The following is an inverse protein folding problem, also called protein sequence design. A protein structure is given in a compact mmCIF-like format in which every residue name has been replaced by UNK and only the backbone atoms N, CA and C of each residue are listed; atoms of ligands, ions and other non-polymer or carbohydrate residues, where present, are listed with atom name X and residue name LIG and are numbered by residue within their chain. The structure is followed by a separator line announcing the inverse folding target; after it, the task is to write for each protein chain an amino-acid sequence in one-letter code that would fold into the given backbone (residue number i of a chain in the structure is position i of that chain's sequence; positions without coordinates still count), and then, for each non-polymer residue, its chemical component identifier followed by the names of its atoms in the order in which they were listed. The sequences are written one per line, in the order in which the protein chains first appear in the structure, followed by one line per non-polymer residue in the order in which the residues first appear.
data_IF_748402485742
#
_entry.id   IF_748402485742
#
_cell.length_a   1.000
_cell.length_b   1.000
_cell.length_c   1.000
_cell.angle_alpha   90.00
_cell.angle_beta   90.00
_cell.angle_gamma   90.00
#
_symmetry.space_group_name_H-M   'P 1'
#
loop_
_entity.id
_entity.type
_entity.pdbx_description
1 polymer ?
#
# COMPACT_ATOMS: atom_id res chain seq x y z
N UNK A 1 -8.82 -99.03 -40.06
CA UNK A 1 -8.13 -98.54 -39.98
C UNK A 1 -8.10 -97.48 -41.11
N UNK A 2 -8.89 -97.14 -42.34
CA UNK A 2 -8.92 -96.73 -43.45
C UNK A 2 -9.56 -95.03 -43.10
N UNK A 3 -11.19 -95.23 -42.40
CA UNK A 3 -11.92 -94.26 -42.01
C UNK A 3 -11.70 -93.65 -41.18
N UNK A 4 -11.03 -93.35 -40.25
CA UNK A 4 -10.47 -91.99 -39.50
C UNK A 4 -9.62 -90.66 -40.11
N UNK A 5 -8.66 -91.68 -41.49
CA UNK A 5 -7.96 -90.33 -42.23
C UNK A 5 -8.65 -89.47 -43.28
N UNK A 6 -9.85 -90.13 -43.31
CA UNK A 6 -10.60 -89.48 -44.55
C UNK A 6 -11.49 -88.15 -43.94
N UNK A 7 -11.97 -88.52 -42.19
CA UNK A 7 -12.57 -87.23 -41.65
C UNK A 7 -11.71 -86.27 -41.19
N UNK A 8 -10.28 -86.86 -41.02
CA UNK A 8 -9.31 -85.53 -40.86
C UNK A 8 -9.02 -84.84 -41.92
N UNK A 9 -8.72 -85.43 -43.01
CA UNK A 9 -8.85 -84.30 -44.22
C UNK A 9 -9.63 -83.49 -44.61
N UNK A 10 -10.96 -83.90 -44.53
CA UNK A 10 -11.94 -83.32 -44.58
C UNK A 10 -12.62 -81.98 -43.75
N UNK A 11 -12.02 -82.62 -42.85
CA UNK A 11 -11.76 -80.91 -41.44
C UNK A 11 -10.85 -80.36 -41.91
N UNK A 12 -9.56 -80.59 -42.05
CA UNK A 12 -8.62 -79.79 -42.00
C UNK A 12 -8.66 -78.54 -43.69
N UNK A 13 -9.47 -79.25 -44.68
CA UNK A 13 -10.12 -78.46 -45.67
C UNK A 13 -11.03 -77.62 -45.59
N UNK A 14 -12.27 -77.50 -44.27
CA UNK A 14 -12.84 -76.87 -44.21
C UNK A 14 -12.41 -75.62 -43.26
N UNK A 15 -11.04 -75.89 -42.21
CA UNK A 15 -10.67 -74.68 -41.80
C UNK A 15 -9.82 -73.92 -43.22
N UNK A 16 -9.18 -74.47 -43.71
CA UNK A 16 -8.40 -73.41 -44.58
C UNK A 16 -9.27 -72.41 -45.50
N UNK A 17 -10.48 -73.16 -45.71
CA UNK A 17 -11.69 -72.41 -46.51
C UNK A 17 -11.70 -71.23 -45.43
N UNK A 18 -11.95 -71.78 -43.79
CA UNK A 18 -12.81 -70.21 -43.14
C UNK A 18 -11.57 -69.79 -43.17
N UNK A 19 -10.31 -69.91 -43.57
CA UNK A 19 -8.85 -69.23 -43.07
C UNK A 19 -9.07 -68.45 -44.20
N UNK A 20 -9.57 -68.73 -45.29
CA UNK A 20 -9.67 -68.32 -46.63
C UNK A 20 -10.09 -66.49 -46.77
N UNK A 21 -11.30 -67.44 -46.59
CA UNK A 21 -12.66 -66.58 -45.91
C UNK A 21 -12.29 -65.54 -45.05
N UNK A 22 -11.87 -65.35 -43.95
CA UNK A 22 -11.58 -64.66 -43.09
C UNK A 22 -10.54 -63.86 -43.39
N UNK A 23 -9.01 -63.95 -44.11
CA UNK A 23 -8.13 -63.19 -44.73
C UNK A 23 -9.16 -62.00 -45.83
N UNK A 24 -10.06 -62.53 -46.22
CA UNK A 24 -10.88 -62.14 -47.88
C UNK A 24 -11.04 -60.82 -46.70
N UNK A 25 -12.28 -61.42 -46.02
CA UNK A 25 -12.81 -60.25 -45.08
C UNK A 25 -12.12 -58.99 -44.72
N UNK A 26 -10.79 -59.45 -43.97
CA UNK A 26 -9.85 -58.84 -43.24
C UNK A 26 -9.16 -57.46 -44.88
N UNK A 27 -8.79 -58.47 -45.78
CA UNK A 27 -8.06 -57.69 -46.91
C UNK A 27 -9.69 -56.67 -47.53
N UNK A 28 -10.70 -57.02 -47.37
CA UNK A 28 -11.49 -55.93 -47.58
C UNK A 28 -12.11 -54.89 -47.05
N UNK A 29 -12.24 -55.60 -45.73
CA UNK A 29 -12.27 -54.31 -44.62
C UNK A 29 -10.88 -53.27 -44.27
N UNK A 30 -10.13 -53.87 -44.86
CA UNK A 30 -8.73 -52.82 -44.58
C UNK A 30 -8.77 -52.30 -46.25
N UNK A 31 -8.94 -52.65 -46.83
CA UNK A 31 -9.50 -51.61 -48.33
C UNK A 31 -10.62 -50.42 -47.98
N UNK A 32 -11.59 -50.83 -47.22
CA UNK A 32 -12.92 -49.92 -47.16
C UNK A 32 -12.08 -49.32 -46.29
N UNK A 33 -11.41 -49.09 -44.99
CA UNK A 33 -10.70 -48.21 -43.89
C UNK A 33 -10.17 -47.53 -44.32
N UNK A 34 -8.93 -48.34 -45.60
CA UNK A 34 -8.15 -46.92 -46.10
C UNK A 34 -9.06 -46.23 -47.32
N UNK A 35 -10.06 -46.45 -48.10
CA UNK A 35 -10.74 -45.72 -48.90
C UNK A 35 -11.58 -44.63 -47.67
N UNK A 36 -12.35 -44.87 -46.65
CA UNK A 36 -12.70 -44.03 -45.77
C UNK A 36 -11.46 -42.70 -45.35
N UNK A 37 -10.54 -43.37 -44.79
CA UNK A 37 -9.20 -42.56 -44.59
C UNK A 37 -8.96 -41.33 -45.40
N UNK A 38 -9.21 -41.92 -46.88
CA UNK A 38 -8.16 -41.21 -48.51
C UNK A 38 -9.48 -40.07 -48.33
N UNK A 39 -10.83 -40.73 -48.09
CA UNK A 39 -11.98 -39.55 -48.48
C UNK A 39 -11.99 -38.59 -47.48
N UNK A 40 -12.43 -38.78 -46.11
CA UNK A 40 -11.64 -37.64 -44.88
C UNK A 40 -10.63 -36.87 -45.29
N UNK A 41 -9.36 -37.37 -45.66
CA UNK A 41 -8.19 -37.04 -45.74
C UNK A 41 -8.82 -35.46 -47.17
N UNK A 42 -9.33 -36.27 -48.29
CA UNK A 42 -9.33 -35.25 -49.07
C UNK A 42 -10.24 -34.25 -48.66
N UNK A 43 -11.06 -34.53 -48.05
CA UNK A 43 -12.11 -33.40 -47.43
C UNK A 43 -11.51 -32.16 -46.41
N UNK A 44 -10.28 -32.89 -45.39
CA UNK A 44 -9.48 -32.04 -44.89
C UNK A 44 -8.59 -31.22 -45.55
N UNK A 45 -8.11 -31.84 -46.33
CA UNK A 45 -7.01 -31.26 -47.17
C UNK A 45 -8.23 -30.01 -48.38
N UNK A 46 -9.29 -30.11 -49.20
CA UNK A 46 -10.06 -29.56 -49.69
C UNK A 46 -10.44 -28.14 -48.89
N UNK A 47 -10.74 -28.02 -47.86
CA UNK A 47 -10.95 -27.22 -46.70
C UNK A 47 -10.02 -26.61 -46.31
N UNK A 48 -8.65 -27.01 -46.09
CA UNK A 48 -7.78 -26.42 -45.42
C UNK A 48 -7.28 -25.05 -47.15
N UNK A 49 -7.12 -26.25 -47.98
CA UNK A 49 -6.83 -25.25 -49.73
C UNK A 49 -8.29 -24.01 -49.47
N UNK A 50 -9.39 -24.26 -49.40
CA UNK A 50 -9.99 -23.09 -49.63
C UNK A 50 -9.54 -22.34 -48.25
N UNK A 51 -9.21 -22.65 -47.12
CA UNK A 51 -8.91 -21.40 -46.06
C UNK A 51 -7.65 -20.96 -46.21
N UNK A 52 -6.89 -21.39 -47.45
CA UNK A 52 -5.38 -20.28 -47.69
C UNK A 52 -5.42 -20.16 -48.93
N UNK A 53 -6.86 -20.02 -49.80
CA UNK A 53 -7.32 -19.42 -50.62
C UNK A 53 -7.23 -17.78 -50.95
N UNK A 54 -6.84 -17.61 -52.18
CA UNK A 54 -7.11 -15.90 -51.74
C UNK A 54 -8.28 -15.52 -51.73
N UNK A 55 -9.51 -16.31 -52.29
CA UNK A 55 -11.18 -16.05 -52.18
C UNK A 55 -11.55 -16.28 -50.60
N UNK A 56 -10.97 -16.70 -50.22
CA UNK A 56 -11.29 -16.86 -49.07
C UNK A 56 -10.50 -15.49 -47.59
N UNK A 57 -9.21 -15.53 -48.46
CA UNK A 57 -8.38 -14.26 -47.67
C UNK A 57 -9.17 -12.73 -47.83
N UNK A 58 -9.97 -12.87 -49.44
CA UNK A 58 -10.22 -11.66 -49.75
C UNK A 58 -11.85 -11.61 -49.23
N UNK A 59 -12.53 -12.32 -48.67
CA UNK A 59 -13.59 -12.68 -48.27
C UNK A 59 -13.58 -12.19 -46.54
N UNK A 60 -12.53 -12.57 -45.88
CA UNK A 60 -12.27 -12.35 -44.55
C UNK A 60 -12.00 -11.01 -44.47
N UNK A 61 -10.68 -10.16 -45.28
CA UNK A 61 -10.44 -9.37 -45.43
C UNK A 61 -11.95 -8.28 -45.55
N UNK A 62 -12.65 -8.74 -46.60
CA UNK A 62 -13.54 -7.86 -46.98
C UNK A 62 -14.29 -7.84 -45.69
N UNK A 63 -15.06 -9.03 -44.74
CA UNK A 63 -15.99 -9.27 -43.82
C UNK A 63 -15.39 -8.41 -42.49
N UNK A 64 -13.94 -8.70 -42.66
CA UNK A 64 -13.14 -7.77 -41.14
C UNK A 64 -13.20 -6.20 -41.26
N UNK A 65 -12.84 -5.34 -42.87
CA UNK A 65 -13.18 -4.35 -42.86
C UNK A 65 -14.59 -4.24 -42.89
N UNK A 66 -15.45 -4.73 -43.14
CA UNK A 66 -16.77 -3.55 -43.51
C UNK A 66 -17.50 -3.98 -41.92
N UNK A 67 -16.92 -5.19 -40.56
CA UNK A 67 -17.42 -5.61 -39.54
C UNK A 67 -17.05 -4.14 -38.93
N UNK A 68 -17.54 -3.18 -38.74
CA UNK A 68 -17.38 -2.04 -37.80
C UNK A 68 -18.08 -2.57 -36.40
N UNK A 69 -17.18 -2.82 -35.48
CA UNK A 69 -17.86 -3.20 -34.13
C UNK A 69 -18.99 -2.11 -33.21
N UNK A 70 -20.50 -2.23 -32.85
CA UNK A 70 -20.92 -1.01 -32.19
C UNK A 70 -20.17 -1.05 -31.15
N UNK A 71 -19.62 -1.79 -30.48
CA UNK A 71 -18.54 -1.38 -29.15
C UNK A 71 -17.40 -0.63 -29.16
N UNK A 72 -17.84 0.40 -28.32
CA UNK A 72 -16.35 1.26 -28.52
C UNK A 72 -16.21 1.31 -26.87
N UNK A 73 -14.93 1.45 -26.94
CA UNK A 73 -13.55 1.31 -25.18
C UNK A 73 -13.00 2.66 -25.35
N UNK A 74 -13.25 3.10 -23.91
CA UNK A 74 -12.66 4.54 -23.53
C UNK A 74 -11.91 4.05 -22.46
N UNK A 75 -10.49 4.54 -22.42
CA UNK A 75 -9.67 4.54 -21.16
C UNK A 75 -10.08 5.77 -21.00
N UNK A 76 -9.87 6.22 -19.98
CA UNK A 76 -10.18 8.08 -19.40
C UNK A 76 -9.10 7.82 -17.96
N UNK A 77 -8.31 8.34 -18.08
CA UNK A 77 -7.85 9.00 -16.95
C UNK A 77 -8.32 9.98 -16.03
N UNK A 78 -8.36 10.00 -15.08
CA UNK A 78 -9.05 10.60 -14.11
C UNK A 78 -8.48 11.58 -13.34
N UNK A 79 -9.02 12.55 -13.50
CA UNK A 79 -8.44 14.08 -13.30
C UNK A 79 -9.36 15.05 -11.94
N UNK A 80 -8.50 15.89 -11.17
CA UNK A 80 -9.11 16.31 -10.24
C UNK A 80 -10.40 17.23 -10.24
N UNK A 81 -10.90 16.52 -9.10
CA UNK A 81 -12.72 17.20 -9.02
C UNK A 81 -13.44 16.37 -10.74
N UNK A 82 -13.22 15.49 -11.04
CA UNK A 82 -14.09 14.68 -11.98
C UNK A 82 -14.55 13.25 -10.71
N UNK A 83 -16.34 12.99 -11.29
CA UNK A 83 -17.01 12.26 -11.27
C UNK A 83 -17.51 11.26 -12.19
N UNK A 84 -17.86 10.17 -11.34
CA UNK A 84 -18.50 8.69 -12.69
C UNK A 84 -19.16 9.82 -13.48
N UNK A 85 -20.08 10.60 -13.16
CA UNK A 85 -21.19 11.35 -14.44
C UNK A 85 -20.83 12.44 -14.99
N UNK A 86 -19.60 12.86 -14.74
CA UNK A 86 -18.86 14.17 -15.81
C UNK A 86 -18.14 13.12 -16.81
N UNK A 87 -17.27 12.34 -16.33
CA UNK A 87 -16.46 11.02 -17.01
C UNK A 87 -17.49 10.68 -17.82
N UNK A 88 -18.53 10.00 -17.72
CA UNK A 88 -19.78 9.51 -18.67
C UNK A 88 -20.43 10.52 -19.35
N UNK A 89 -20.57 11.58 -19.39
CA UNK A 89 -20.96 12.66 -20.28
C UNK A 89 -19.86 13.22 -21.21
N UNK A 90 -18.91 12.96 -20.95
CA UNK A 90 -18.06 13.32 -22.07
C UNK A 90 -17.76 12.41 -23.20
N UNK A 91 -18.24 10.92 -22.82
CA UNK A 91 -18.56 10.24 -23.71
C UNK A 91 -19.99 10.17 -24.03
N UNK A 92 -20.86 10.80 -24.44
CA UNK A 92 -21.79 11.04 -25.12
C UNK A 92 -22.77 9.68 -24.41
N UNK A 93 -22.84 9.54 -23.28
CA UNK A 93 -23.47 7.98 -22.78
C UNK A 93 -25.31 8.41 -22.60
N UNK A 94 -25.98 8.33 -22.58
CA UNK A 94 -27.34 9.05 -22.12
C UNK A 94 -27.73 9.07 -20.61
N UNK A 95 -28.62 10.19 -20.65
CA UNK A 95 -28.75 10.51 -19.73
C UNK A 95 -29.56 9.68 -18.45
N UNK A 96 -30.24 8.74 -19.30
CA UNK A 96 -30.92 7.70 -18.21
C UNK A 96 -29.80 6.38 -17.79
N UNK A 97 -28.80 5.78 -18.45
CA UNK A 97 -27.72 5.19 -18.25
C UNK A 97 -26.74 5.59 -16.91
N UNK A 98 -26.61 6.97 -16.97
CA UNK A 98 -25.84 8.23 -15.86
C UNK A 98 -26.91 8.16 -14.74
N UNK A 99 -27.96 8.15 -15.12
CA UNK A 99 -29.01 8.47 -13.73
C UNK A 99 -28.88 7.33 -13.19
N UNK A 100 -28.91 6.04 -13.71
CA UNK A 100 -29.00 4.57 -13.09
C UNK A 100 -27.80 4.33 -12.47
N UNK A 101 -26.58 4.23 -13.15
CA UNK A 101 -25.01 4.24 -12.81
C UNK A 101 -24.84 5.05 -11.63
N UNK A 102 -25.06 6.44 -11.18
CA UNK A 102 -25.13 7.24 -10.34
C UNK A 102 -25.93 7.07 -8.65
N UNK A 103 -26.99 6.35 -9.27
CA UNK A 103 -28.19 5.69 -7.93
C UNK A 103 -27.54 4.64 -7.41
N UNK A 104 -27.03 3.55 -8.32
CA UNK A 104 -26.45 2.32 -7.71
C UNK A 104 -25.13 3.04 -6.75
N UNK A 105 -24.05 3.72 -7.70
CA UNK A 105 -22.82 3.97 -6.72
C UNK A 105 -23.15 4.36 -5.49
N UNK A 106 -24.31 5.99 -5.34
CA UNK A 106 -24.64 5.91 -4.35
C UNK A 106 -25.15 5.09 -3.11
N UNK A 107 -25.93 4.30 -3.71
CA UNK A 107 -26.67 3.41 -2.68
C UNK A 107 -25.97 2.31 -2.23
N UNK A 108 -24.61 1.93 -3.15
CA UNK A 108 -23.33 1.15 -2.40
C UNK A 108 -22.27 1.98 -1.84
N UNK A 109 -22.63 3.32 -1.61
CA UNK A 109 -21.09 4.00 -1.19
C UNK A 109 -19.96 3.86 -1.97
N UNK A 110 -19.74 3.41 -3.27
CA UNK A 110 -18.92 4.12 -4.26
C UNK A 110 -18.08 3.84 -5.11
N UNK A 111 -18.95 5.71 -4.33
CA UNK A 111 -18.68 6.76 -5.13
C UNK A 111 -16.99 7.47 -5.17
N UNK A 112 -16.04 6.60 -4.71
CA UNK A 112 -14.82 7.30 -4.38
C UNK A 112 -13.81 7.08 -5.44
N UNK A 113 -13.30 8.37 -6.51
CA UNK A 113 -12.87 7.99 -7.61
C UNK A 113 -11.63 8.72 -6.95
N UNK A 114 -10.62 8.07 -7.43
CA UNK A 114 -8.41 9.05 -7.18
C UNK A 114 -8.25 9.65 -8.66
N UNK A 115 -7.52 10.92 -8.43
CA UNK A 115 -7.13 11.43 -9.82
C UNK A 115 -6.04 10.50 -10.41
N UNK A 116 -5.29 10.50 -11.21
CA UNK A 116 -4.66 9.71 -12.06
C UNK A 116 -4.83 8.32 -11.53
N UNK A 117 -5.93 7.10 -11.52
CA UNK A 117 -6.76 6.24 -11.65
C UNK A 117 -7.11 6.32 -13.46
N UNK A 118 -7.68 5.07 -13.78
CA UNK A 118 -7.54 4.61 -15.44
C UNK A 118 -9.36 4.34 -15.13
N UNK A 119 -10.40 4.82 -15.62
CA UNK A 119 -11.57 4.20 -15.50
C UNK A 119 -11.59 3.64 -17.08
N UNK A 120 -12.36 2.80 -17.51
CA UNK A 120 -12.61 1.83 -18.50
C UNK A 120 -13.81 1.72 -18.64
N UNK A 121 -14.62 2.04 -19.97
CA UNK A 121 -16.16 2.57 -20.15
C UNK A 121 -15.89 1.84 -21.73
N UNK A 122 -16.78 0.82 -21.68
CA UNK A 122 -17.50 0.03 -22.61
C UNK A 122 -18.66 0.23 -23.20
N UNK A 123 -18.99 1.03 -24.57
CA UNK A 123 -20.33 1.28 -24.72
C UNK A 123 -20.86 0.98 -25.98
N UNK A 124 -22.03 0.71 -26.64
CA UNK A 124 -22.73 0.52 -27.82
C UNK A 124 -23.56 1.27 -27.93
N UNK A 125 -22.87 1.95 -29.76
CA UNK A 125 -24.04 3.01 -29.94
C UNK A 125 -25.06 2.55 -30.51
N UNK A 126 -26.12 3.70 -29.67
CA UNK A 126 -27.81 2.76 -30.54
C UNK A 126 -28.13 4.52 -30.24
N UNK A 127 -28.85 4.65 -31.92
CA UNK A 127 -29.60 5.48 -32.18
C UNK A 127 -28.74 6.84 -31.69
N UNK A 128 -27.86 7.23 -32.21
CA UNK A 128 -27.11 8.40 -32.18
C UNK A 128 -26.45 8.97 -30.55
N UNK A 129 -26.65 8.11 -29.61
CA UNK A 129 -25.84 8.07 -28.03
C UNK A 129 -25.51 6.92 -27.83
N UNK A 130 -24.95 7.01 -26.63
CA UNK A 130 -23.51 5.15 -26.41
C UNK A 130 -24.89 4.90 -25.00
N UNK A 131 -24.87 3.92 -25.09
CA UNK A 131 -25.10 3.04 -24.16
C UNK A 131 -23.93 2.28 -23.04
N UNK A 132 -24.08 2.38 -21.70
CA UNK A 132 -22.81 1.89 -20.98
C UNK A 132 -23.22 0.28 -20.99
N UNK A 133 -22.25 -0.66 -21.62
CA UNK A 133 -22.29 -2.03 -21.69
C UNK A 133 -21.43 -2.77 -20.46
N UNK A 134 -20.40 -1.95 -20.18
CA UNK A 134 -19.69 -1.82 -18.93
C UNK A 134 -18.91 -1.18 -18.63
N UNK A 135 -18.49 -0.69 -17.32
CA UNK A 135 -17.67 0.59 -16.59
C UNK A 135 -16.58 -0.53 -15.69
N UNK A 136 -15.62 -0.29 -15.63
CA UNK A 136 -14.80 -0.45 -14.46
C UNK A 136 -13.94 0.80 -13.99
N UNK A 137 -13.95 0.80 -12.78
CA UNK A 137 -13.04 2.00 -12.07
C UNK A 137 -12.51 1.67 -10.52
N UNK A 138 -11.01 1.64 -10.11
CA UNK A 138 -10.48 1.45 -9.24
C UNK A 138 -11.13 2.43 -7.90
N UNK A 139 -11.46 1.76 -6.40
CA UNK A 139 -11.93 2.34 -5.60
C UNK A 139 -10.56 2.70 -4.36
N UNK A 140 -10.07 1.68 -4.93
CA UNK A 140 -8.70 1.76 -4.15
C UNK A 140 -7.70 1.23 -4.87
N UNK A 141 -6.18 0.86 -3.88
CA UNK A 141 -5.56 0.44 -4.68
C UNK A 141 -5.76 -1.26 -4.75
N UNK A 142 -6.32 -2.27 -4.06
CA UNK A 142 -6.79 -3.63 -4.27
C UNK A 142 -8.41 -3.77 -4.47
N UNK A 143 -9.31 -2.81 -4.68
CA UNK A 143 -10.42 -3.14 -5.34
C UNK A 143 -11.23 -2.31 -6.60
N UNK A 144 -11.61 -2.83 -7.66
CA UNK A 144 -11.78 -2.36 -8.95
C UNK A 144 -13.32 -2.97 -8.67
N UNK A 145 -14.73 -2.06 -8.67
CA UNK A 145 -15.97 -1.36 -9.03
C UNK A 145 -16.09 -2.38 -10.57
N UNK A 146 -17.12 -3.12 -10.83
CA UNK A 146 -17.23 -3.39 -12.30
C UNK A 146 -18.76 -3.13 -12.11
N UNK A 147 -19.26 -2.60 -13.18
CA UNK A 147 -20.78 -2.56 -13.20
C UNK A 147 -21.21 -2.39 -14.87
N UNK A 148 -22.01 -3.45 -14.59
CA UNK A 148 -22.37 -4.48 -16.01
C UNK A 148 -24.16 -4.08 -16.32
N UNK A 149 -24.17 -4.43 -17.57
CA UNK A 149 -25.57 -3.90 -18.24
C UNK A 149 -25.98 -5.42 -18.33
N UNK A 150 -26.93 -5.98 -17.83
CA UNK A 150 -28.07 -7.13 -17.45
C UNK A 150 -29.15 -6.38 -18.26
N UNK A 151 -29.76 -6.73 -19.40
CA UNK A 151 -30.99 -6.37 -20.00
C UNK A 151 -30.54 -4.36 -20.25
N UNK A 152 -32.07 -4.41 -19.68
CA UNK A 152 -32.75 -2.64 -19.00
C UNK A 152 -32.09 -2.10 -17.58
N UNK A 153 -31.42 -3.46 -16.86
CA UNK A 153 -30.43 -2.86 -15.28
C UNK A 153 -29.02 -2.97 -15.43
N UNK A 154 -28.46 -2.33 -14.73
CA UNK A 154 -27.26 -2.75 -13.81
C UNK A 154 -27.15 -3.63 -13.07
N UNK A 155 -25.71 -4.61 -12.84
CA UNK A 155 -25.28 -5.24 -11.98
C UNK A 155 -24.07 -4.75 -11.41
N UNK A 156 -23.45 -4.50 -10.14
CA UNK A 156 -22.79 -3.99 -9.52
C UNK A 156 -21.36 -4.90 -9.17
N UNK A 157 -20.86 -5.36 -9.52
CA UNK A 157 -19.86 -6.13 -8.62
C UNK A 157 -18.12 -5.62 -8.04
N UNK A 158 -18.19 -5.83 -7.03
CA UNK A 158 -16.55 -5.73 -6.54
C UNK A 158 -15.10 -6.40 -6.59
N UNK A 159 -14.39 -6.66 -7.81
CA UNK A 159 -13.62 -7.41 -7.67
C UNK A 159 -11.92 -7.56 -6.79
N UNK A 160 -11.91 -7.89 -5.97
CA UNK A 160 -10.88 -7.45 -4.67
C UNK A 160 -9.63 -7.92 -5.07
N UNK A 161 -8.23 -7.85 -5.66
CA UNK A 161 -7.13 -8.50 -5.78
C UNK A 161 -6.94 -9.06 -4.56
N UNK A 162 -6.42 -10.48 -4.43
CA UNK A 162 -5.73 -11.68 -3.95
C UNK A 162 -4.56 -11.13 -3.80
N UNK A 163 -4.58 -10.68 -2.37
CA UNK A 163 -3.31 -9.70 -1.72
C UNK A 163 -2.10 -11.56 -1.16
N UNK A 164 -1.33 -11.83 -1.57
CA UNK A 164 -0.32 -12.58 -0.29
C UNK A 164 0.90 -11.89 0.20
N UNK A 165 0.72 -12.09 1.93
CA UNK A 165 1.28 -11.33 2.55
C UNK A 165 2.77 -12.27 2.33
N UNK A 166 3.84 -11.00 2.12
CA UNK A 166 4.74 -11.54 2.44
C UNK A 166 5.89 -10.58 3.58
N UNK A 167 6.75 -11.10 3.85
CA UNK A 167 7.98 -10.66 4.88
C UNK A 167 9.12 -9.96 4.28
N UNK A 168 9.82 -9.28 3.82
CA UNK A 168 10.60 -8.55 3.83
C UNK A 168 11.85 -7.72 4.54
N UNK A 169 13.33 -8.12 4.36
CA UNK A 169 14.36 -7.59 4.77
C UNK A 169 14.92 -6.42 3.90
N UNK A 170 15.15 -5.16 4.03
CA UNK A 170 15.56 -4.18 3.54
C UNK A 170 16.44 -3.13 4.09
N UNK A 171 18.10 -3.03 3.83
CA UNK A 171 18.78 -2.52 4.14
C UNK A 171 19.24 -1.59 3.23
N UNK A 172 19.72 -0.39 4.04
CA UNK A 172 21.16 0.63 3.45
C UNK A 172 22.07 1.18 4.09
N UNK A 173 22.86 1.46 3.70
CA UNK A 173 23.93 2.79 3.96
C UNK A 173 23.56 4.27 3.59
N UNK A 174 23.46 4.92 4.63
CA UNK A 174 23.22 6.54 4.44
C UNK A 174 24.38 7.15 3.75
N UNK A 175 23.96 7.62 2.59
CA UNK A 175 24.88 8.40 1.65
C UNK A 175 24.80 9.86 1.87
N UNK A 176 23.26 10.19 1.53
CA UNK A 176 22.73 11.72 1.88
C UNK A 176 21.86 12.15 2.90
N UNK A 177 20.65 11.51 2.93
CA UNK A 177 19.71 11.26 3.80
C UNK A 177 18.74 10.15 4.40
N UNK A 178 18.29 9.72 5.08
CA UNK A 178 17.84 8.46 5.44
C UNK A 178 16.51 8.45 4.45
N UNK A 179 15.74 8.96 4.08
CA UNK A 179 15.11 9.10 2.87
C UNK A 179 15.06 8.29 1.95
N UNK A 180 16.25 9.32 0.96
CA UNK A 180 16.53 9.23 -0.07
C UNK A 180 17.46 7.61 -0.22
N UNK A 181 18.01 7.39 0.70
CA UNK A 181 18.77 5.95 1.12
C UNK A 181 17.75 4.77 0.91
N UNK A 182 16.50 5.36 1.84
CA UNK A 182 15.76 3.88 2.21
C UNK A 182 14.74 4.10 0.76
N UNK A 183 14.31 4.85 0.07
CA UNK A 183 13.62 5.06 -1.02
C UNK A 183 14.86 4.08 -2.43
N UNK A 184 16.09 4.17 -2.04
CA UNK A 184 17.11 3.45 -3.19
C UNK A 184 17.15 2.01 -2.86
N UNK A 185 16.71 1.59 -1.79
CA UNK A 185 16.59 0.31 -1.07
C UNK A 185 15.34 -0.30 -1.06
N UNK A 186 14.60 0.42 -1.68
CA UNK A 186 12.93 -0.12 -2.02
C UNK A 186 11.87 0.18 -1.04
N UNK A 187 12.39 0.75 -0.09
CA UNK A 187 11.54 1.07 1.24
C UNK A 187 10.18 1.66 0.61
N UNK A 188 9.01 1.44 0.75
CA UNK A 188 7.87 1.80 0.86
C UNK A 188 7.73 3.08 1.19
N UNK A 189 7.71 4.54 0.82
CA UNK A 189 7.14 5.80 1.67
C UNK A 189 6.75 5.82 3.08
N UNK A 190 5.56 4.63 3.32
CA UNK A 190 4.96 5.06 4.54
C UNK A 190 5.24 3.92 5.56
N UNK A 191 6.75 3.23 5.33
CA UNK A 191 7.71 2.80 5.87
C UNK A 191 8.48 3.47 6.45
N UNK A 192 9.03 3.77 5.64
CA UNK A 192 9.93 5.13 5.58
C UNK A 192 9.81 6.11 7.10
N UNK A 193 8.14 6.63 6.94
CA UNK A 193 7.74 7.08 8.13
C UNK A 193 7.41 6.61 9.20
N UNK A 194 7.34 5.28 8.82
CA UNK A 194 7.05 4.63 10.37
C UNK A 194 8.29 4.20 11.14
N UNK A 195 9.46 4.28 10.45
CA UNK A 195 10.70 3.87 10.62
C UNK A 195 11.37 5.09 11.61
N UNK A 196 11.43 5.96 10.97
CA UNK A 196 11.58 7.56 11.31
C UNK A 196 10.74 7.63 12.37
N UNK A 197 9.54 7.66 13.15
CA UNK A 197 9.00 7.44 14.41
C UNK A 197 9.37 7.16 15.41
N UNK A 198 9.89 5.93 15.02
CA UNK A 198 10.18 4.66 16.14
C UNK A 198 11.49 4.97 16.53
N UNK A 199 12.48 6.01 15.52
CA UNK A 199 13.62 5.81 16.01
C UNK A 199 13.65 7.19 16.71
N UNK A 200 12.97 8.22 16.27
CA UNK A 200 12.62 9.52 16.73
C UNK A 200 12.69 9.87 18.22
N UNK A 201 12.67 8.90 18.64
CA UNK A 201 12.99 9.00 20.27
C UNK A 201 13.79 8.92 20.76
N UNK A 202 14.88 8.40 19.88
CA UNK A 202 16.47 8.18 20.40
C UNK A 202 17.62 8.82 19.64
N UNK A 203 17.16 9.24 18.34
CA UNK A 203 17.81 9.59 16.91
C UNK A 203 17.31 10.72 16.79
N UNK A 204 17.96 12.07 16.89
CA UNK A 204 17.61 13.10 16.22
C UNK A 204 18.21 13.12 14.63
N UNK A 205 17.30 12.97 14.14
CA UNK A 205 17.50 12.56 12.52
C UNK A 205 18.25 13.69 11.33
N UNK A 206 18.52 15.11 12.26
CA UNK A 206 19.03 15.91 12.08
C UNK A 206 20.23 16.03 12.07
N UNK A 207 21.15 15.53 13.43
CA UNK A 207 22.25 16.26 13.62
C UNK A 207 22.96 14.61 14.08
N UNK A 208 22.56 13.72 14.55
CA UNK A 208 22.70 11.99 14.62
C UNK A 208 23.10 11.57 13.25
N UNK A 209 22.66 11.75 12.12
CA UNK A 209 22.60 10.92 11.42
C UNK A 209 23.67 11.63 10.26
N UNK A 210 24.85 10.63 9.70
CA UNK A 210 25.76 10.60 8.64
C UNK A 210 26.13 10.10 8.30
N UNK A 211 27.06 10.13 6.83
CA UNK A 211 26.96 9.67 6.03
C UNK A 211 27.75 8.64 6.53
N UNK A 212 27.68 6.95 5.97
CA UNK A 212 28.05 5.88 6.44
C UNK A 212 27.57 5.09 7.32
N UNK A 213 26.69 5.94 8.02
CA UNK A 213 25.45 5.29 9.11
C UNK A 213 24.65 4.34 8.14
N UNK A 214 24.23 3.28 9.08
CA UNK A 214 23.28 1.83 8.31
C UNK A 214 22.30 1.33 8.90
N UNK A 215 21.35 1.49 8.10
CA UNK A 215 19.84 0.92 8.58
C UNK A 215 19.23 -0.47 7.61
N UNK A 216 18.43 -0.87 8.83
CA UNK A 216 17.65 -2.34 8.34
C UNK A 216 16.02 -2.13 8.76
N UNK A 217 15.49 -2.91 7.80
CA UNK A 217 13.82 -2.76 8.22
C UNK A 217 13.45 -4.05 7.73
N UNK A 218 12.85 -4.95 8.91
CA UNK A 218 11.82 -6.33 8.88
C UNK A 218 10.70 -5.87 8.59
N UNK A 219 9.42 -6.12 7.59
CA UNK A 219 8.13 -5.36 7.64
C UNK A 219 7.49 -6.35 6.67
N UNK A 220 6.02 -6.50 6.93
CA UNK A 220 5.25 -7.21 5.95
C UNK A 220 4.62 -6.63 4.63
N UNK A 221 4.52 -6.43 3.69
CA UNK A 221 4.41 -6.46 2.44
C UNK A 221 3.02 -6.98 1.91
N UNK A 222 1.97 -6.95 0.94
CA UNK A 222 1.18 -7.73 0.51
C UNK A 222 1.02 -7.46 -1.15
N UNK A 223 0.92 -7.94 -1.33
CA UNK A 223 1.98 -8.25 -3.15
C UNK A 223 0.57 -8.97 -3.86
N UNK A 224 0.32 -8.48 -5.20
CA UNK A 224 -0.41 -9.37 -6.13
C UNK A 224 0.00 -10.70 -6.60
N UNK A 225 -0.72 -11.02 -7.65
CA UNK A 225 -0.11 -12.10 -8.25
C UNK A 225 1.25 -11.69 -9.33
N UNK A 226 1.44 -10.52 -9.34
CA UNK A 226 2.59 -9.82 -10.34
C UNK A 226 3.94 -9.53 -9.59
N UNK A 227 3.77 -9.61 -8.35
CA UNK A 227 4.85 -9.84 -7.71
C UNK A 227 4.81 -7.73 -6.86
N UNK A 228 3.46 -7.39 -7.22
CA UNK A 228 3.44 -5.87 -7.19
C UNK A 228 2.98 -5.58 -5.73
N UNK A 229 3.76 -4.85 -5.19
CA UNK A 229 3.14 -4.14 -3.84
C UNK A 229 2.33 -3.48 -3.59
N UNK A 230 0.80 -3.71 -3.22
CA UNK A 230 0.06 -3.17 -3.10
C UNK A 230 -0.18 -2.35 -1.90
N UNK A 231 -0.33 -3.25 -0.71
CA UNK A 231 -0.01 -2.80 0.53
C UNK A 231 1.32 -2.76 1.69
N UNK A 232 1.23 -2.45 2.30
CA UNK A 232 2.16 -3.09 3.36
C UNK A 232 1.56 -2.98 5.01
N UNK A 233 2.40 -3.54 5.57
CA UNK A 233 2.23 -4.29 6.82
C UNK A 233 2.88 -3.48 8.07
N UNK A 234 3.14 -4.02 8.99
CA UNK A 234 3.91 -3.46 10.37
C UNK A 234 5.03 -3.70 9.84
N UNK A 235 6.02 -2.91 10.29
CA UNK A 235 7.29 -2.91 11.21
C UNK A 235 8.09 -4.49 12.06
N UNK A 236 8.31 -5.04 11.65
CA UNK A 236 8.42 -6.49 12.64
C UNK A 236 9.84 -6.10 13.69
N UNK A 237 10.45 -5.98 12.64
CA UNK A 237 12.10 -5.63 13.40
C UNK A 237 12.60 -4.19 12.86
N UNK A 238 13.63 -3.22 13.14
CA UNK A 238 14.29 -2.29 12.44
C UNK A 238 15.77 -2.08 13.21
N UNK A 239 15.86 -2.05 12.17
CA UNK A 239 17.56 -1.19 13.30
C UNK A 239 18.50 -0.19 12.72
N UNK A 240 19.30 0.16 13.54
CA UNK A 240 20.30 1.91 12.73
C UNK A 240 21.61 2.31 13.41
N UNK A 241 22.53 1.34 13.04
CA UNK A 241 23.62 2.05 13.22
C UNK A 241 23.96 3.57 13.30
N UNK A 242 24.10 4.38 14.22
CA UNK A 242 24.17 5.67 14.26
C UNK A 242 25.06 5.75 15.76
N UNK A 243 26.01 6.90 15.08
CA UNK A 243 27.03 7.48 16.39
C UNK A 243 27.74 5.90 17.36
N UNK A 244 28.11 5.04 16.58
CA UNK A 244 29.04 4.08 16.51
C UNK A 244 27.95 3.10 17.31
N UNK A 245 26.89 3.28 17.28
CA UNK A 245 25.98 2.45 18.32
C UNK A 245 24.75 1.75 17.30
N UNK A 246 24.09 0.28 17.55
CA UNK A 246 23.70 -0.14 17.33
C UNK A 246 22.30 -0.08 18.12
N UNK A 247 21.09 0.25 17.51
CA UNK A 247 19.54 0.70 18.11
C UNK A 247 19.40 -0.34 17.34
N UNK A 248 18.43 -1.68 17.76
CA UNK A 248 18.00 -2.59 17.38
C UNK A 248 16.03 -2.27 18.01
N UNK A 249 15.19 -2.87 17.34
CA UNK A 249 13.85 -2.52 17.66
C UNK A 249 12.78 -3.66 17.29
N UNK A 250 12.11 -3.86 18.35
CA UNK A 250 11.64 -5.32 18.17
C UNK A 250 9.83 -4.79 18.20
N UNK A 251 9.28 -4.93 16.93
CA UNK A 251 7.79 -5.09 17.32
C UNK A 251 6.93 -6.23 18.53
N UNK A 252 6.57 -5.52 19.91
CA UNK A 252 5.85 -7.10 20.39
C UNK A 252 4.15 -6.52 21.02
N UNK A 253 3.68 -7.42 21.07
CA UNK A 253 2.13 -7.79 21.63
C UNK A 253 1.87 -8.52 22.35
N UNK A 254 1.62 -7.16 23.70
CA UNK A 254 0.88 -8.37 24.85
C UNK A 254 0.02 -8.04 25.45
N UNK A 255 -0.75 -8.62 25.92
CA UNK A 255 -2.26 -7.87 26.62
C UNK A 255 -3.08 -6.92 25.85
N UNK A 256 -3.07 -6.99 24.06
CA UNK A 256 -3.41 -5.77 23.67
C UNK A 256 -2.65 -4.42 23.81
N UNK A 257 -1.61 -4.72 24.08
CA UNK A 257 -0.83 -3.63 23.99
C UNK A 257 0.72 -3.52 23.12
N UNK A 258 0.92 -3.35 21.89
CA UNK A 258 1.84 -3.68 21.23
C UNK A 258 2.71 -1.95 21.41
N UNK A 259 3.67 -2.62 21.11
CA UNK A 259 5.11 -1.25 20.86
C UNK A 259 6.17 -1.78 20.28
N UNK A 260 7.56 -1.09 20.17
CA UNK A 260 8.90 -1.25 19.47
C UNK A 260 9.78 -0.99 20.91
N UNK A 261 10.07 -2.44 21.68
CA UNK A 261 11.04 -2.56 22.34
C UNK A 261 12.80 -2.73 22.16
N UNK A 262 13.97 -2.27 22.87
CA UNK A 262 14.87 -2.93 22.77
C UNK A 262 15.19 -4.21 23.09
N UNK A 263 16.59 -4.68 22.45
CA UNK A 263 17.29 -5.82 23.29
C UNK A 263 16.50 -6.32 24.64
N UNK A 264 16.63 -5.05 25.43
CA UNK A 264 16.51 -5.25 26.84
C UNK A 264 14.84 -4.98 27.31
N UNK A 265 14.31 -5.38 26.39
CA UNK A 265 12.83 -5.16 26.74
C UNK A 265 12.63 -3.32 27.37
N UNK A 266 12.95 -2.97 26.75
CA UNK A 266 12.79 -0.91 26.98
C UNK A 266 12.07 -0.55 26.01
N UNK A 267 10.87 0.10 26.52
CA UNK A 267 9.69 0.47 25.45
C UNK A 267 10.55 1.58 24.48
N UNK A 268 10.45 1.63 23.38
CA UNK A 268 11.39 3.13 22.91
C UNK A 268 10.65 4.28 22.91
N UNK A 269 8.93 4.21 23.19
CA UNK A 269 8.17 5.30 23.63
C UNK A 269 8.68 5.74 24.67
N UNK A 270 9.39 6.99 24.65
CA UNK A 270 9.93 8.05 25.97
C UNK A 270 8.56 8.70 26.26
N UNK A 271 8.45 9.32 27.49
CA UNK A 271 7.04 9.86 27.83
C UNK A 271 7.25 11.13 27.02
N UNK A 272 8.26 11.76 26.56
CA UNK A 272 7.96 12.92 25.31
C UNK A 272 9.21 12.97 23.89
N UNK A 273 8.54 13.37 22.81
CA UNK A 273 9.92 13.67 22.55
C UNK A 273 10.18 15.05 22.63
N UNK A 274 11.74 14.94 21.85
CA UNK A 274 12.20 15.94 22.41
C UNK A 274 12.03 17.21 21.10
N UNK A 275 11.23 16.49 20.03
CA UNK A 275 11.46 17.32 19.27
C UNK A 275 9.89 17.25 18.25
N UNK A 276 9.19 17.58 18.59
CA UNK A 276 7.57 17.23 17.94
C UNK A 276 7.44 18.15 16.70
N UNK A 277 8.05 17.62 16.03
CA UNK A 277 7.80 18.04 14.24
C UNK A 277 9.30 17.51 13.31
N UNK A 278 8.85 17.24 12.07
CA UNK A 278 9.20 16.34 11.59
C UNK A 278 10.05 17.57 10.68
N UNK A 279 11.74 17.52 10.15
CA UNK A 279 12.10 18.23 9.13
C UNK A 279 12.25 20.37 9.37
N UNK A 280 12.41 20.05 10.64
CA UNK A 280 12.71 21.11 11.00
C UNK A 280 13.72 21.95 12.01
N UNK A 281 14.77 22.62 11.56
CA UNK A 281 15.69 23.04 12.24
C UNK A 281 15.53 23.86 13.37
N UNK A 282 17.02 23.45 14.09
CA UNK A 282 16.74 24.21 15.50
C UNK A 282 17.16 25.22 15.57
N UNK A 283 16.36 26.47 15.73
CA UNK A 283 16.91 27.86 15.60
C UNK A 283 17.46 28.54 16.73
N UNK A 284 16.58 28.47 17.52
CA UNK A 284 17.10 29.36 18.87
C UNK A 284 16.93 28.18 20.13
N UNK A 285 17.93 27.92 20.75
CA UNK A 285 17.88 27.11 22.13
C UNK A 285 17.56 27.55 23.75
N UNK A 286 16.90 26.67 24.44
CA UNK A 286 16.33 27.43 25.64
C UNK A 286 17.54 28.01 26.23
N UNK A 287 17.73 29.09 27.01
CA UNK A 287 18.09 29.88 27.69
C UNK A 287 18.86 31.50 27.93
N UNK A 288 19.61 32.18 28.13
CA UNK A 288 19.95 33.33 27.95
C UNK A 288 20.06 34.02 26.92
N UNK A 289 19.51 34.72 26.21
CA UNK A 289 19.81 35.58 25.21
C UNK A 289 19.40 36.98 24.57
N UNK A 290 20.15 37.68 23.63
CA UNK A 290 19.14 38.64 23.64
C UNK A 290 17.80 38.59 22.69
N UNK A 291 17.00 39.23 23.30
CA UNK A 291 15.60 38.73 22.73
C UNK A 291 15.58 39.53 21.13
N UNK A 292 15.31 38.90 20.17
CA UNK A 292 14.98 39.40 18.75
C UNK A 292 14.71 40.72 18.41
N UNK A 293 13.00 40.61 19.25
CA UNK A 293 11.95 42.11 19.13
C UNK A 293 12.02 42.75 20.68
N UNK A 294 12.90 42.75 21.40
CA UNK A 294 12.79 43.84 22.80
C UNK A 294 14.50 44.53 22.91
N UNK A 295 15.17 43.54 22.24
CA UNK A 295 17.05 44.30 22.31
C UNK A 295 17.33 43.80 23.23
N UNK A 296 17.25 43.75 24.30
CA UNK A 296 17.80 43.00 25.73
C UNK A 296 18.05 42.06 26.36
N UNK A 297 18.62 41.57 26.58
CA UNK A 297 18.78 40.33 27.49
C UNK A 297 17.74 39.44 28.22
N UNK A 298 17.07 38.32 27.68
CA UNK A 298 15.66 37.78 28.14
C UNK A 298 15.67 36.11 28.25
N UNK A 299 15.70 35.59 29.18
CA UNK A 299 15.40 33.92 29.07
C UNK A 299 14.69 33.55 28.12
N UNK A 300 14.91 32.63 26.96
CA UNK A 300 14.52 32.11 26.31
C UNK A 300 13.55 31.21 27.03
N UNK A 301 13.03 30.78 27.02
CA UNK A 301 11.78 29.64 27.68
C UNK A 301 11.83 28.33 27.09
N UNK A 302 11.80 28.61 25.87
CA UNK A 302 11.65 27.55 25.02
C UNK A 302 12.32 27.03 23.84
N UNK A 303 12.40 25.91 23.21
CA UNK A 303 13.14 25.80 21.86
C UNK A 303 12.80 26.16 21.06
N UNK A 304 13.24 26.66 20.02
CA UNK A 304 12.51 27.47 18.54
C UNK A 304 12.83 26.35 17.28
N UNK A 305 11.89 25.57 17.00
CA UNK A 305 12.05 24.94 15.83
C UNK A 305 11.51 25.65 14.29
N UNK A 306 12.43 26.17 13.31
CA UNK A 306 12.40 26.89 12.50
C UNK A 306 11.47 25.99 11.17
N UNK A 307 10.64 26.09 10.67
CA UNK A 307 9.96 25.49 9.43
C UNK A 307 8.82 26.43 8.48
N UNK A 308 8.71 25.43 7.61
CA UNK A 308 7.70 26.42 6.75
C UNK A 308 6.65 26.67 7.24
N UNK A 309 5.89 27.26 6.81
CA UNK A 309 4.21 27.29 7.65
C UNK A 309 3.45 26.21 6.90
N UNK A 310 2.86 25.96 7.91
CA UNK A 310 2.00 25.08 7.59
C UNK A 310 2.24 23.46 7.73
N UNK A 311 3.74 22.80 8.09
CA UNK A 311 4.40 21.75 8.84
C UNK A 311 3.59 21.65 10.34
N UNK A 312 3.23 20.03 10.45
CA UNK A 312 2.50 19.86 11.07
C UNK A 312 3.25 19.53 12.13
N UNK A 313 2.78 20.04 13.34
CA UNK A 313 3.35 20.01 15.17
C UNK A 313 2.55 18.77 15.39
N UNK A 314 3.24 17.59 16.08
CA UNK A 314 2.78 17.01 16.98
C UNK A 314 2.32 17.32 18.58
N UNK A 315 1.78 16.18 19.15
CA UNK A 315 1.80 16.12 20.47
C UNK A 315 3.06 15.73 21.20
N UNK A 316 4.26 15.96 21.59
CA UNK A 316 5.05 15.24 22.42
C UNK A 316 5.27 13.88 23.06
N UNK A 317 3.72 13.75 23.95
CA UNK A 317 3.74 12.80 24.33
C UNK A 317 2.35 12.85 24.43
N UNK A 318 1.74 11.86 24.92
CA UNK A 318 -0.07 11.47 25.58
C UNK A 318 -0.50 12.01 26.27
N UNK A 319 -1.73 12.67 26.50
CA UNK A 319 -2.06 14.04 27.02
C UNK A 319 -3.64 14.13 26.61
N UNK A 320 -3.47 15.31 27.70
CA UNK A 320 -5.18 16.00 27.94
C UNK A 320 -4.96 17.56 28.06
N UNK A 321 -5.24 17.99 26.74
CA UNK A 321 -5.07 19.17 26.22
C UNK A 321 -5.29 20.59 27.30
N UNK A 322 -4.64 21.58 27.76
CA UNK A 322 -5.08 22.33 28.84
C UNK A 322 -5.92 23.33 28.29
N UNK A 323 -5.00 23.89 27.00
CA UNK A 323 -5.53 24.90 26.62
C UNK A 323 -5.06 24.54 24.94
N UNK A 324 -6.11 25.52 24.10
CA UNK A 324 -6.05 25.28 22.32
C UNK A 324 -6.60 26.89 22.28
N UNK A 325 -5.89 27.96 22.33
CA UNK A 325 -6.43 29.26 22.30
C UNK A 325 -5.53 29.89 21.40
N UNK A 326 -5.95 30.94 21.37
CA UNK A 326 -4.63 32.44 21.38
C UNK A 326 -4.07 33.03 22.99
N UNK A 327 -2.66 33.28 22.98
CA UNK A 327 -2.49 33.05 24.17
C UNK A 327 -1.27 34.13 24.35
N UNK A 328 -1.27 35.29 24.81
CA UNK A 328 -0.31 36.69 24.92
C UNK A 328 0.58 36.67 24.08
N UNK A 329 1.69 36.67 23.71
CA UNK A 329 3.00 36.53 23.01
C UNK A 329 3.14 35.27 22.20
N UNK A 330 2.22 33.95 22.64
CA UNK A 330 2.65 32.88 21.70
C UNK A 330 2.00 32.88 20.36
N UNK A 331 1.03 33.70 20.48
CA UNK A 331 0.05 33.94 19.11
C UNK A 331 -1.19 32.57 19.50
N UNK A 332 -1.22 31.32 18.55
CA UNK A 332 -1.92 30.31 18.80
C UNK A 332 -1.22 29.59 19.29
N UNK A 333 -1.92 28.81 20.33
CA UNK A 333 -1.09 28.04 21.58
C UNK A 333 -1.71 26.94 21.78
N UNK A 334 -1.26 26.10 22.20
CA UNK A 334 -1.83 24.42 22.62
C UNK A 334 -0.89 24.12 23.70
N UNK A 335 -1.45 24.06 24.95
CA UNK A 335 -0.63 23.39 26.04
C UNK A 335 -1.13 21.74 26.28
N UNK A 336 -0.22 20.98 26.71
CA UNK A 336 -0.77 19.41 27.00
C UNK A 336 -0.37 18.42 28.33
N UNK A 337 -1.25 18.65 29.06
CA UNK A 337 -0.92 17.90 30.12
C UNK A 337 -0.38 16.60 29.73
N UNK A 338 0.47 15.81 30.07
CA UNK A 338 0.99 14.27 29.98
C UNK A 338 1.11 13.31 31.07
N UNK A 339 1.16 13.94 32.48
CA UNK A 339 1.05 13.35 33.69
C UNK A 339 1.17 14.60 34.84
N UNK A 340 1.21 13.84 35.99
CA UNK A 340 1.79 15.28 37.20
C UNK A 340 3.10 16.04 37.22
N UNK A 341 3.68 15.22 36.38
CA UNK A 341 5.30 15.89 36.38
C UNK A 341 5.79 16.83 34.85
N UNK A 342 4.63 16.35 33.87
CA UNK A 342 5.06 17.28 32.65
C UNK A 342 3.94 17.42 31.94
N UNK A 343 3.73 19.10 31.50
CA UNK A 343 3.37 19.80 30.61
C UNK A 343 4.23 19.94 29.48
N UNK A 344 3.63 20.02 28.56
CA UNK A 344 4.28 20.59 27.24
C UNK A 344 3.97 22.28 26.34
N UNK A 345 4.01 22.57 25.65
CA UNK A 345 3.50 23.91 24.79
C UNK A 345 3.84 24.38 23.51
N UNK A 346 3.34 24.85 22.81
CA UNK A 346 3.59 25.16 21.58
C UNK A 346 2.93 26.64 20.91
N UNK A 347 3.70 27.14 20.72
CA UNK A 347 3.31 28.44 20.45
C UNK A 347 3.71 28.52 18.91
N UNK A 348 3.19 30.14 18.29
CA UNK A 348 3.23 30.81 17.33
C UNK A 348 2.18 29.93 16.31
N UNK A 349 1.58 28.97 15.94
CA UNK A 349 0.56 28.25 15.31
C UNK A 349 -0.18 29.15 14.02
N UNK A 350 -0.09 28.53 12.82
CA UNK A 350 -1.12 29.48 12.13
C UNK A 350 -2.74 28.75 12.39
N UNK A 351 -2.78 27.49 12.47
CA UNK A 351 -3.98 27.07 12.89
C UNK A 351 -3.73 25.62 13.77
N UNK A 352 -4.82 25.69 14.53
CA UNK A 352 -4.91 24.22 15.42
C UNK A 352 -5.23 22.80 14.47
N UNK A 353 -5.27 21.71 14.80
CA UNK A 353 -5.24 20.51 14.46
C UNK A 353 -6.61 19.88 14.40
N UNK A 354 -7.61 19.21 13.64
CA UNK A 354 -8.52 18.94 13.59
C UNK A 354 -9.11 18.29 14.99
N UNK A 355 -9.91 18.91 15.68
CA UNK A 355 -10.73 18.61 16.87
C UNK A 355 -9.81 18.56 18.06
N UNK A 356 -8.49 19.51 18.01
CA UNK A 356 -8.01 20.06 19.48
C UNK A 356 -8.61 21.27 20.10
N UNK A 357 -9.06 20.91 21.06
CA UNK A 357 -9.67 21.94 22.05
C UNK A 357 -9.25 21.48 23.86
N UNK A 358 -9.54 22.82 24.40
CA UNK A 358 -9.39 21.89 26.04
C UNK A 358 -10.15 20.66 26.32
N UNK A 359 -9.61 20.31 27.32
CA UNK A 359 -10.06 18.78 28.03
C UNK A 359 -9.87 17.69 26.90
N UNK A 360 -9.72 17.70 25.40
CA UNK A 360 -9.60 16.71 24.65
C UNK A 360 -8.37 15.86 24.83
N UNK A 361 -8.03 14.20 24.95
CA UNK A 361 -7.33 13.97 25.47
C UNK A 361 -6.38 13.04 23.84
N UNK A 362 -5.30 13.27 23.48
CA UNK A 362 -4.54 13.39 22.24
C UNK A 362 -3.08 12.46 22.72
N UNK A 363 -2.97 11.39 21.51
CA UNK A 363 -1.97 10.68 21.39
C UNK A 363 -0.70 11.04 21.28
N UNK A 364 0.80 10.58 21.40
CA UNK A 364 1.97 10.97 21.47
C UNK A 364 1.90 10.99 19.74
N UNK A 365 2.60 11.53 18.86
CA UNK A 365 2.38 11.73 17.94
C UNK A 365 1.56 12.58 17.11
N UNK A 366 0.07 12.63 17.56
CA UNK A 366 -1.02 13.31 16.75
C UNK A 366 -0.66 14.75 16.54
N UNK A 367 -1.10 14.68 15.13
CA UNK A 367 -1.15 16.73 14.48
C UNK A 367 -2.16 17.32 15.85
N UNK A 368 -1.67 18.36 16.51
CA UNK A 368 -2.03 19.02 16.97
C UNK A 368 -2.15 20.68 16.64
N UNK A 369 -1.90 20.57 15.31
CA UNK A 369 -1.78 22.16 14.40
C UNK A 369 -0.27 22.00 13.87
N UNK A 370 -0.28 23.32 13.30
CA UNK A 370 0.23 23.52 12.00
C UNK A 370 1.32 24.65 12.46
N UNK A 371 2.50 24.78 12.18
CA UNK A 371 3.36 25.81 12.05
C UNK A 371 2.97 27.44 11.17
N UNK A 372 3.20 28.75 12.23
CA UNK A 372 2.95 29.81 11.68
C UNK A 372 3.97 30.80 12.10
N UNK A 373 3.50 31.67 12.43
CA UNK A 373 4.06 33.34 13.08
C UNK A 373 3.29 34.35 13.62
N UNK A 374 2.49 34.03 14.04
CA UNK A 374 1.58 34.35 15.10
C UNK A 374 1.92 34.83 16.10
N UNK A 375 1.76 35.44 17.21
CA UNK A 375 2.02 36.98 18.32
C UNK A 375 3.73 37.18 18.05
N UNK A 376 4.32 36.87 19.00
CA UNK A 376 5.62 37.68 18.98
C UNK A 376 6.36 36.96 18.45
N UNK A 377 6.62 36.93 17.28
CA UNK A 377 7.18 35.98 16.23
C UNK A 377 8.22 36.47 15.22
N UNK A 378 9.27 36.61 14.83
CA UNK A 378 10.06 37.09 13.73
C UNK A 378 10.13 36.08 12.05
N UNK A 379 9.60 35.34 12.43
CA UNK A 379 9.53 34.40 11.36
C UNK A 379 8.57 33.37 12.00
N UNK A 380 8.35 32.01 10.97
CA UNK A 380 7.94 30.94 10.73
C UNK A 380 8.50 30.04 11.85
N UNK A 381 8.34 29.21 12.75
CA UNK A 381 8.74 28.35 13.71
C UNK A 381 7.70 27.73 14.47
N UNK A 382 8.28 26.55 15.55
CA UNK A 382 7.31 26.86 16.28
C UNK A 382 8.48 26.62 17.76
N UNK A 383 7.35 27.71 18.57
CA UNK A 383 8.11 27.57 20.21
C UNK A 383 7.49 26.71 20.75
N UNK A 384 8.73 25.96 21.29
CA UNK A 384 8.00 24.53 22.36
C UNK A 384 8.91 24.60 23.76
N UNK A 385 7.93 24.33 24.74
CA UNK A 385 8.19 24.28 25.81
C UNK A 385 8.09 23.03 26.55
N UNK A 386 9.07 22.81 27.41
CA UNK A 386 8.98 21.18 27.90
C UNK A 386 8.82 21.78 29.93
N UNK A 387 7.90 21.75 30.67
CA UNK A 387 7.37 21.74 32.00
C UNK A 387 7.60 21.17 32.72
N UNK A 388 8.41 20.68 33.59
CA UNK A 388 8.37 19.83 34.79
C UNK A 388 8.56 20.61 36.05
N UNK A 389 7.32 19.40 36.48
CA UNK A 389 7.31 20.19 38.01
C UNK A 389 6.52 21.82 37.86
N UNK A 390 5.81 22.57 37.19
CA UNK A 390 5.65 23.72 36.99
C UNK A 390 6.88 24.47 36.37
N UNK A 391 8.68 24.26 36.37
CA UNK A 391 9.15 25.10 35.77
C UNK A 391 9.85 24.71 34.39
N UNK A 392 10.07 25.67 33.82
CA UNK A 392 10.47 25.33 32.18
C UNK A 392 11.59 24.79 31.83
N UNK A 393 12.31 23.98 31.63
CA UNK A 393 13.19 23.08 31.40
C UNK A 393 14.10 22.91 30.12
N UNK A 394 14.76 23.00 29.71
CA UNK A 394 15.60 22.72 28.65
C UNK A 394 15.36 21.31 27.71
N UNK A 395 14.27 21.46 26.59
CA UNK A 395 13.93 19.92 26.27
C UNK A 395 14.96 19.22 25.64
N UNK A 396 15.85 19.87 25.09
CA UNK A 396 17.03 19.20 24.30
C UNK A 396 17.92 18.29 25.22
N UNK A 397 17.97 18.97 26.08
CA UNK A 397 18.86 18.26 27.27
C UNK A 397 18.03 17.36 28.02
N UNK A 398 17.06 17.03 28.04
CA UNK A 398 16.18 16.58 29.15
C UNK A 398 16.44 15.04 28.66
N UNK A 399 16.79 14.08 30.01
CA UNK A 399 16.60 12.74 30.24
C UNK A 399 15.63 12.26 30.32
N UNK A 400 15.08 12.05 29.64
CA UNK A 400 13.22 11.41 29.70
C UNK A 400 13.79 10.02 29.99
N UNK A 401 12.71 9.37 31.54
CA UNK A 401 13.04 8.12 31.92
C UNK A 401 12.59 7.13 30.53
N UNK A 402 13.23 5.95 30.04
CA UNK A 402 12.88 5.37 29.05
C UNK A 402 11.60 5.22 29.58
N UNK A 403 10.98 4.58 28.49
CA UNK A 403 9.48 4.09 28.75
C UNK A 403 9.48 2.52 29.34
N UNK A 404 8.44 1.83 29.47
CA UNK A 404 8.25 0.83 30.44
C UNK A 404 8.91 -0.40 30.32
N UNK A 405 9.95 -0.97 30.84
CA UNK A 405 10.31 -2.00 30.81
C UNK A 405 9.30 -3.35 30.74
N UNK A 406 9.51 -4.79 29.90
CA UNK A 406 8.81 -5.67 30.07
C UNK A 406 9.17 -6.29 31.36
N UNK A 407 8.60 -6.85 32.02
CA UNK A 407 8.76 -7.72 33.49
C UNK A 407 8.20 -9.24 33.61
N UNK A 408 8.53 -10.03 34.10
CA UNK A 408 8.00 -10.91 34.07
C UNK A 408 7.61 -11.74 32.99
N UNK A 409 6.17 -12.32 32.88
CA UNK A 409 5.66 -13.05 31.84
C UNK A 409 5.76 -12.47 30.22
N UNK A 410 5.63 -10.99 30.30
CA UNK A 410 5.73 -9.88 29.47
C UNK A 410 7.27 -10.39 28.56
N UNK A 411 8.33 -10.07 29.78
CA UNK A 411 9.20 -10.74 28.93
C UNK A 411 10.26 -11.67 28.83
N UNK A 412 9.20 -12.83 29.11
CA UNK A 412 9.77 -13.94 28.44
C UNK A 412 9.11 -14.31 27.30
N UNK A 413 7.72 -14.13 27.25
CA UNK A 413 7.08 -13.94 26.08
C UNK A 413 7.72 -12.96 24.60
N UNK A 414 8.18 -11.91 25.44
CA UNK A 414 9.00 -11.16 24.10
C UNK A 414 10.60 -11.32 24.02
N UNK A 415 11.25 -12.57 24.64
CA UNK A 415 12.49 -12.98 24.56
C UNK A 415 12.14 -14.17 23.38
N UNK A 416 11.47 -14.76 23.91
CA UNK A 416 10.84 -15.70 22.78
C UNK A 416 10.76 -15.12 21.15
N UNK A 417 9.91 -14.55 21.05
CA UNK A 417 9.40 -14.10 20.02
C UNK A 417 10.72 -13.08 19.62
N UNK A 418 11.30 -12.49 19.98
CA UNK A 418 12.61 -12.06 18.96
C UNK A 418 13.52 -12.41 19.18
N UNK A 419 14.05 -14.20 20.07
CA UNK A 419 14.22 -15.28 19.03
C UNK A 419 14.47 -15.96 17.69
N UNK A 420 12.93 -15.74 17.47
CA UNK A 420 12.38 -16.41 16.24
C UNK A 420 12.63 -15.27 15.09
N UNK A 421 12.01 -13.56 15.53
CA UNK A 421 12.86 -12.66 14.66
C UNK A 421 13.92 -12.64 13.88
N UNK A 422 14.97 -12.66 14.90
CA UNK A 422 16.53 -12.75 14.78
C UNK A 422 16.81 -14.26 13.85
N UNK A 423 16.29 -15.49 14.22
CA UNK A 423 16.67 -16.41 13.78
C UNK A 423 16.38 -16.22 11.86
N UNK A 424 14.95 -15.49 11.82
CA UNK A 424 14.01 -15.64 10.79
C UNK A 424 15.02 -14.26 9.66
N UNK A 425 15.63 -13.65 10.53
CA UNK A 425 16.43 -12.38 10.15
C UNK A 425 17.69 -12.95 9.62
N UNK A 426 18.25 -13.85 10.04
CA UNK A 426 19.45 -14.48 9.68
C UNK A 426 19.38 -15.27 8.64
N UNK A 427 17.92 -16.30 8.44
CA UNK A 427 17.82 -16.40 7.26
C UNK A 427 17.76 -15.79 6.16
N UNK A 428 16.82 -14.80 6.28
CA UNK A 428 16.89 -13.84 4.99
C UNK A 428 17.94 -12.84 4.75
N UNK A 429 19.27 -12.81 5.32
CA UNK A 429 20.13 -12.39 5.07
C UNK A 429 21.26 -13.25 4.61
N UNK A 430 21.22 -14.74 4.56
CA UNK A 430 21.54 -15.49 3.91
C UNK A 430 21.08 -15.64 2.01
N UNK A 431 19.82 -15.29 1.94
CA UNK A 431 19.32 -15.44 0.69
C UNK A 431 19.56 -13.92 -0.20
N UNK A 432 20.65 -12.62 0.21
CA UNK A 432 20.82 -12.05 -0.30
C UNK A 432 21.98 -11.95 -0.63
#
# INVERSE_FOLDING_TARGET
MYTAKISNFFKKKNYLIYFIILAIFFLIYSIFINQLKSYNNSKKNNFNTFLSSNEFNNLKDYVFNNLTSPYREYNYIVKNNDTIEKILKKHNVTDEDINNIASIIIKKKLSNIFAQTEVKIVTKEESGANKVVSLLYPIDEITTVEIKRNKDNFTISENILKLQKKKVVLSNIINNNLYSSAVEAGIEPNIIVEFANIFGFEVDFQRDIRRGDKFEVYYETYVDENNIVRNTGKIIYASMFVNNKELSLYNFKFNNKEGYYDVDGKSVIKTLMKTPINGARLSSSFGLRKHPILGYNKLHQGTDFAAVTGTPIMASGSGVVLRAQKYKGYGNFVSIRHNTTYVTAYGHMSKYGRGIKKGVRVKQGQIIGYVGSTGMSTGPHLHYEVIKNGKRINSQRLKLPTGKTLNNEARNKFEVDRIKIDVRLAALRKNK
#
